data_IF_996669308715
#
_entry.id   IF_996669308715
#
_cell.length_a   1.000
_cell.length_b   1.000
_cell.length_c   1.000
_cell.angle_alpha   90.00
_cell.angle_beta   90.00
_cell.angle_gamma   90.00
#
_symmetry.space_group_name_H-M   'P 1'
#
loop_
_entity.id
_entity.type
_entity.pdbx_description
1 polymer ?
#
# COMPACT_ATOMS: atom_id res chain seq x y z
N UNK A 1 -14.10 3.50 -8.77
CA UNK A 1 -13.55 2.20 -8.80
C UNK A 1 -12.95 1.39 -9.85
N UNK A 2 -13.27 1.69 -11.05
CA UNK A 2 -13.00 1.10 -12.47
C UNK A 2 -12.02 2.26 -13.01
N UNK A 3 -11.86 3.02 -13.10
CA UNK A 3 -10.70 4.28 -13.59
C UNK A 3 -9.54 4.22 -12.39
N UNK A 4 -9.92 4.14 -11.00
CA UNK A 4 -8.87 3.95 -10.31
C UNK A 4 -7.70 2.57 -10.37
N UNK A 5 -8.68 1.17 -10.33
CA UNK A 5 -8.08 -0.05 -11.20
C UNK A 5 -7.03 -0.02 -12.40
N UNK A 6 -7.74 0.74 -13.41
CA UNK A 6 -7.21 1.02 -14.46
C UNK A 6 -5.86 1.88 -14.77
N UNK A 7 -5.59 3.03 -13.76
CA UNK A 7 -4.49 3.94 -13.49
C UNK A 7 -3.19 2.71 -12.78
N UNK A 8 -4.07 2.16 -11.99
CA UNK A 8 -2.79 0.97 -11.91
C UNK A 8 -2.69 -0.07 -12.92
N UNK A 9 -2.97 -0.05 -13.90
CA UNK A 9 -2.71 -0.98 -15.06
C UNK A 9 -0.89 -1.30 -15.49
N UNK A 10 -0.67 -0.30 -15.35
CA UNK A 10 1.44 -0.34 -15.46
C UNK A 10 1.50 -0.89 -14.42
N UNK A 11 1.59 -1.49 -13.19
CA UNK A 11 2.21 -1.57 -11.96
C UNK A 11 2.03 -3.57 -11.71
N UNK A 12 2.00 -4.20 -13.12
CA UNK A 12 1.82 -5.67 -12.88
C UNK A 12 2.68 -6.57 -11.61
N UNK A 13 3.69 -5.36 -11.32
CA UNK A 13 4.49 -6.29 -10.50
C UNK A 13 4.40 -5.75 -9.15
N UNK A 14 3.27 -4.79 -8.77
CA UNK A 14 3.06 -4.31 -7.58
C UNK A 14 1.70 -5.35 -7.13
N UNK A 15 1.94 -5.69 -6.12
CA UNK A 15 0.83 -6.58 -5.88
C UNK A 15 -0.15 -6.01 -4.50
N UNK A 16 -1.17 -5.80 -4.84
CA UNK A 16 -2.36 -5.14 -3.61
C UNK A 16 -3.24 -6.13 -3.46
N UNK A 17 -2.93 -5.59 -2.00
CA UNK A 17 -4.10 -6.53 -0.83
C UNK A 17 -5.25 -5.25 -0.25
N UNK A 18 -6.11 -5.68 -0.06
CA UNK A 18 -7.03 -4.12 -0.44
C UNK A 18 -7.87 -5.22 0.51
N UNK A 19 -8.18 -4.60 2.04
CA UNK A 19 -9.17 -6.23 2.73
C UNK A 19 -10.09 -5.00 3.83
N UNK A 20 -11.25 -5.61 3.64
CA UNK A 20 -12.03 -4.80 5.16
C UNK A 20 -11.83 -4.75 6.13
N UNK A 21 -11.96 -3.73 6.95
CA UNK A 21 -11.05 -3.88 8.52
C UNK A 21 -12.24 -3.48 9.59
N UNK A 22 -13.41 -3.01 9.23
CA UNK A 22 -14.51 -2.71 9.95
C UNK A 22 -14.71 -3.54 11.32
N UNK A 23 -14.69 -2.81 12.27
CA UNK A 23 -14.93 -3.57 13.58
C UNK A 23 -13.49 -4.27 14.56
N UNK A 24 -12.68 -3.96 13.41
CA UNK A 24 -11.13 -4.79 13.89
C UNK A 24 -10.05 -3.31 14.11
N UNK A 25 -10.58 -2.68 14.19
CA UNK A 25 -9.73 -1.55 14.83
C UNK A 25 -10.51 0.04 14.60
N UNK A 26 -9.88 1.15 14.00
CA UNK A 26 -10.57 2.72 13.90
C UNK A 26 -10.36 2.77 12.39
N UNK A 27 -10.27 1.40 11.36
CA UNK A 27 -10.27 1.99 10.28
C UNK A 27 -11.46 1.28 9.41
N UNK A 28 -11.30 1.52 7.84
CA UNK A 28 -12.22 0.86 7.07
C UNK A 28 -11.59 -0.33 5.97
N UNK A 29 -10.10 -0.12 6.02
CA UNK A 29 -9.77 -0.68 4.99
C UNK A 29 -8.06 -0.83 5.69
N UNK A 30 -7.52 -2.24 5.13
CA UNK A 30 -6.41 -2.46 5.82
C UNK A 30 -5.55 -2.88 4.33
N UNK A 31 -4.44 -1.94 3.84
CA UNK A 31 -3.80 -1.86 2.11
C UNK A 31 -2.27 -2.18 2.42
N UNK A 32 -2.37 -3.30 1.46
CA UNK A 32 -0.52 -3.89 1.91
C UNK A 32 -0.31 -3.99 0.55
N UNK A 33 0.88 -2.72 -0.12
CA UNK A 33 1.33 -3.03 -1.52
C UNK A 33 2.64 -3.49 -1.20
N UNK A 34 3.17 -4.80 -2.22
CA UNK A 34 4.27 -5.84 -2.19
C UNK A 34 5.04 -5.64 -3.70
N UNK A 35 6.06 -5.43 -3.46
CA UNK A 35 7.11 -5.22 -4.96
C UNK A 35 8.32 -5.83 -4.74
N UNK A 36 9.12 -6.12 -5.86
CA UNK A 36 10.57 -6.45 -5.29
C UNK A 36 11.19 -5.29 -5.15
N UNK A 37 10.93 -3.79 -5.98
CA UNK A 37 11.34 -2.58 -5.70
C UNK A 37 10.63 -1.90 -4.86
N UNK A 38 10.89 -0.84 -4.21
CA UNK A 38 9.84 0.05 -3.57
C UNK A 38 10.14 1.36 -4.38
N UNK A 39 10.92 1.50 -5.53
CA UNK A 39 10.41 2.85 -6.33
C UNK A 39 8.86 2.84 -7.21
N UNK A 40 9.19 0.97 -7.03
CA UNK A 40 7.36 1.13 -8.18
C UNK A 40 6.27 1.17 -6.98
N UNK A 41 6.21 0.79 -5.29
CA UNK A 41 5.38 1.57 -5.11
C UNK A 41 5.09 2.48 -4.45
N UNK A 42 6.06 3.67 -4.58
CA UNK A 42 6.18 5.12 -4.85
C UNK A 42 5.37 5.55 -6.09
N UNK A 43 6.19 5.09 -6.76
CA UNK A 43 5.44 5.62 -8.23
C UNK A 43 3.95 5.15 -8.36
N UNK A 44 3.42 3.88 -8.47
CA UNK A 44 2.01 3.67 -8.25
C UNK A 44 1.47 4.25 -7.27
N UNK A 45 2.36 4.76 -6.01
CA UNK A 45 1.07 5.69 -5.01
C UNK A 45 1.03 7.05 -5.60
N UNK A 46 1.80 7.51 -6.12
CA UNK A 46 1.85 8.82 -7.01
C UNK A 46 0.96 9.10 -7.85
N UNK A 47 0.59 7.70 -9.35
CA UNK A 47 -0.07 7.70 -10.15
C UNK A 47 -1.45 7.72 -9.65
N UNK A 48 -1.74 6.86 -8.56
CA UNK A 48 -2.82 6.67 -7.76
C UNK A 48 -3.44 8.12 -7.33
N UNK A 49 -2.67 9.46 -6.79
CA UNK A 49 -3.23 10.82 -6.61
C UNK A 49 -4.02 11.32 -8.01
N UNK A 50 -3.84 11.19 -9.05
CA UNK A 50 -4.92 11.54 -10.03
C UNK A 50 -5.88 10.37 -10.58
N UNK A 51 -6.16 9.86 -9.44
CA UNK A 51 -7.62 9.32 -9.48
C UNK A 51 -8.82 9.52 -9.10
N UNK A 52 -10.06 10.06 -9.19
CA UNK A 52 -10.96 10.11 -8.74
C UNK A 52 -11.55 10.19 -7.10
N UNK A 53 -11.11 8.69 -7.45
CA UNK A 53 -11.34 7.90 -6.00
C UNK A 53 -10.50 8.79 -4.61
N UNK A 54 -9.67 9.49 -4.79
CA UNK A 54 -8.84 10.78 -3.60
C UNK A 54 -10.24 11.34 -3.00
N UNK A 55 -10.98 12.07 -3.98
CA UNK A 55 -12.05 12.82 -3.72
C UNK A 55 -12.57 12.00 -2.53
N UNK A 56 -12.57 11.01 -2.23
CA UNK A 56 -13.76 10.43 -1.41
C UNK A 56 -12.77 9.64 -0.01
N UNK A 57 -11.17 9.73 0.21
CA UNK A 57 -10.33 9.71 1.15
C UNK A 57 -10.53 10.74 2.63
N UNK A 58 -10.57 9.75 3.41
CA UNK A 58 -10.77 10.63 4.70
C UNK A 58 -9.35 10.63 5.93
N UNK A 59 -8.94 9.37 6.03
CA UNK A 59 -7.87 9.21 5.98
C UNK A 59 -6.55 7.66 5.65
N UNK A 60 -5.47 8.10 5.36
CA UNK A 60 -4.35 6.62 4.68
C UNK A 60 -3.81 6.29 5.65
N UNK A 61 -3.32 7.12 6.94
CA UNK A 61 -1.76 6.81 7.85
C UNK A 61 -2.25 6.60 9.09
N UNK A 62 -1.30 5.80 9.94
CA UNK A 62 0.20 5.78 9.63
C UNK A 62 0.25 5.19 8.07
N UNK A 63 1.65 5.06 7.48
CA UNK A 63 2.52 4.32 6.71
C UNK A 63 3.56 3.79 7.90
N UNK A 64 3.78 2.48 7.07
CA UNK A 64 4.74 1.45 7.73
C UNK A 64 4.84 0.60 6.28
N UNK A 65 6.97 0.84 6.15
CA UNK A 65 7.46 0.95 4.72
C UNK A 65 8.75 0.32 4.90
N UNK A 66 9.17 -1.25 5.02
CA UNK A 66 10.20 -1.40 5.12
C UNK A 66 10.66 -2.72 4.30
N UNK A 67 11.89 -3.38 4.11
CA UNK A 67 12.21 -4.29 3.12
C UNK A 67 11.92 -5.48 3.91
N UNK A 68 11.01 -6.91 3.36
CA UNK A 68 11.07 -7.69 4.00
C UNK A 68 12.44 -8.92 4.17
N UNK A 69 12.77 -8.98 5.73
CA UNK A 69 13.71 -9.81 5.94
C UNK A 69 13.61 -11.06 6.75
N UNK A 70 14.40 -11.97 6.87
CA UNK A 70 14.90 -13.09 7.54
C UNK A 70 14.76 -12.40 9.10
N UNK A 71 13.80 -13.33 9.77
CA UNK A 71 13.52 -12.68 11.27
C UNK A 71 14.80 -12.68 11.90
N UNK A 72 15.69 -14.05 11.65
CA UNK A 72 17.37 -13.29 12.92
C UNK A 72 17.87 -11.92 12.17
N UNK A 73 17.86 -11.35 10.90
CA UNK A 73 18.53 -10.44 10.64
C UNK A 73 17.10 -8.82 11.57
N UNK A 74 15.75 -8.93 11.77
CA UNK A 74 15.39 -8.43 12.21
C UNK A 74 15.63 -8.19 13.65
N UNK A 75 15.79 -9.21 14.54
CA UNK A 75 15.98 -9.28 15.75
C UNK A 75 17.35 -8.60 15.96
N UNK A 76 18.91 -8.86 15.47
CA UNK A 76 19.63 -8.51 15.82
C UNK A 76 19.85 -7.06 15.23
N UNK A 77 19.01 -6.83 14.15
CA UNK A 77 19.47 -5.22 13.86
C UNK A 77 18.09 -3.83 15.54
N UNK A 78 17.94 -4.80 15.78
CA UNK A 78 17.36 -3.65 16.89
C UNK A 78 18.00 -3.42 18.15
N UNK A 79 17.90 -1.87 18.63
CA UNK A 79 18.35 -1.12 19.42
C UNK A 79 19.03 -1.82 20.91
#
# INVERSE_FOLDING_TARGET
LAEHGMAARGYKDVRANTVPAFALGDYEWILAFEAPELDRIVDLMRDLRATDARRHTRAETPFFTGPRVPVEHLVSSLP
#
